data_IF_292966392874
#
_entry.id   IF_292966392874
#
_cell.length_a   1.000
_cell.length_b   1.000
_cell.length_c   1.000
_cell.angle_alpha   90.00
_cell.angle_beta   90.00
_cell.angle_gamma   90.00
#
_symmetry.space_group_name_H-M   'P 1'
#
loop_
_entity.id
_entity.type
_entity.pdbx_description
1 polymer ?
#
# COMPACT_ATOMS: atom_id res chain seq x y z
N UNK A 1 -8.35 -22.01 6.73
CA UNK A 1 -8.84 -20.36 6.20
C UNK A 1 -7.71 -20.44 5.52
N UNK A 2 -7.51 -19.98 4.28
CA UNK A 2 -6.45 -19.33 3.29
C UNK A 2 -6.58 -17.86 2.45
N UNK A 3 -5.75 -17.15 3.14
CA UNK A 3 -5.98 -16.05 2.88
C UNK A 3 -5.60 -15.85 1.10
N UNK A 4 -6.21 -15.13 0.49
CA UNK A 4 -6.11 -14.75 -0.72
C UNK A 4 -4.92 -13.59 -1.22
N UNK A 5 -4.43 -14.16 -2.18
CA UNK A 5 -3.42 -13.12 -2.73
C UNK A 5 -2.98 -11.92 -2.35
N UNK A 6 -4.55 -11.01 -2.84
CA UNK A 6 -4.82 -9.61 -2.70
C UNK A 6 -5.16 -9.56 -0.93
N UNK A 7 -5.60 -10.13 -0.70
CA UNK A 7 -5.96 -10.03 1.02
C UNK A 7 -3.96 -9.76 2.23
N UNK A 8 -2.73 -11.31 1.04
CA UNK A 8 -2.04 -11.15 2.06
C UNK A 8 -0.91 -9.20 1.40
N UNK A 9 -1.04 -9.20 0.78
CA UNK A 9 -0.46 -8.07 -0.52
C UNK A 9 -1.34 -6.47 0.17
N UNK A 10 -2.23 -6.58 1.26
CA UNK A 10 -2.71 -5.47 1.78
C UNK A 10 -2.67 -5.18 2.74
N UNK A 11 -2.46 -6.50 3.72
CA UNK A 11 -1.98 -6.85 4.95
C UNK A 11 -0.23 -6.19 4.81
N UNK A 12 0.29 -6.17 3.89
CA UNK A 12 1.91 -6.16 3.64
C UNK A 12 2.02 -4.46 3.42
N UNK A 13 1.09 -3.91 2.64
CA UNK A 13 0.60 -2.59 2.54
C UNK A 13 0.75 -1.62 3.57
N UNK A 14 -0.47 -2.39 4.30
CA UNK A 14 -0.96 -1.08 5.35
C UNK A 14 0.08 -1.46 6.56
N UNK A 15 0.90 -2.72 6.95
CA UNK A 15 1.70 -2.58 7.98
C UNK A 15 2.79 -1.77 7.68
N UNK A 16 3.50 -1.94 6.27
CA UNK A 16 4.40 -1.14 5.78
C UNK A 16 4.41 0.48 5.93
N UNK A 17 3.30 0.94 5.61
CA UNK A 17 2.59 2.01 5.56
C UNK A 17 2.27 2.54 6.56
N UNK A 18 1.63 2.24 7.80
CA UNK A 18 2.00 2.03 9.29
C UNK A 18 3.12 2.26 10.01
N UNK A 19 3.65 1.53 9.89
CA UNK A 19 5.11 1.72 10.25
C UNK A 19 5.53 2.98 10.47
N UNK A 20 5.90 3.77 9.70
CA UNK A 20 6.09 5.23 9.65
C UNK A 20 4.56 6.06 9.11
N UNK A 21 4.30 6.23 9.97
CA UNK A 21 2.70 7.46 9.11
C UNK A 21 2.72 8.67 8.56
N UNK A 22 4.15 9.00 8.92
CA UNK A 22 4.64 10.32 8.41
C UNK A 22 5.17 10.06 7.20
N UNK A 23 5.92 8.99 6.75
CA UNK A 23 6.70 8.36 5.33
C UNK A 23 5.47 8.17 4.66
N UNK A 24 5.53 8.63 2.77
CA UNK A 24 4.98 8.77 2.17
C UNK A 24 6.01 7.32 1.25
N UNK A 25 5.21 6.02 0.54
CA UNK A 25 6.01 5.04 -0.47
C UNK A 25 5.34 4.95 -1.61
N UNK A 26 6.22 4.96 -2.44
CA UNK A 26 5.47 4.30 -3.87
C UNK A 26 4.76 2.99 -3.98
N UNK A 27 4.13 2.43 -4.74
CA UNK A 27 3.88 1.65 -5.15
C UNK A 27 4.75 0.30 -5.13
N UNK A 28 6.28 1.25 -6.32
CA UNK A 28 7.27 0.55 -6.42
C UNK A 28 7.78 0.07 -5.43
N UNK A 29 8.35 0.93 -4.50
CA UNK A 29 9.08 0.34 -3.02
C UNK A 29 8.38 -0.74 -2.60
N UNK A 30 7.27 -0.69 -2.21
CA UNK A 30 6.45 -1.74 -1.53
C UNK A 30 6.34 -2.99 -2.73
N UNK A 31 6.29 -2.69 -3.55
CA UNK A 31 6.02 -4.28 -4.42
C UNK A 31 7.89 -4.69 -4.77
N UNK A 32 8.37 -4.06 -4.54
CA UNK A 32 10.16 -4.49 -4.76
C UNK A 32 10.56 -5.09 -3.34
N UNK A 33 9.75 -4.54 -1.98
CA UNK A 33 10.27 -5.42 -1.09
C UNK A 33 9.40 -6.37 -0.31
N UNK A 34 8.61 -6.97 -0.86
CA UNK A 34 8.20 -7.90 -0.95
C UNK A 34 7.61 -8.69 -1.99
N UNK A 35 8.26 -8.73 -3.18
CA UNK A 35 8.16 -9.03 -4.42
C UNK A 35 6.99 -9.60 -4.83
N UNK A 36 6.44 -8.47 -4.93
CA UNK A 36 4.86 -8.50 -5.63
C UNK A 36 4.92 -7.67 -7.06
N UNK A 37 3.95 -7.98 -7.77
CA UNK A 37 4.32 -7.39 -8.89
C UNK A 37 3.62 -5.72 -8.50
N UNK A 38 4.12 -4.74 -9.13
CA UNK A 38 3.64 -3.20 -8.68
C UNK A 38 2.28 -2.33 -9.22
N UNK A 39 1.62 -4.03 -10.50
CA UNK A 39 0.36 -3.84 -11.16
C UNK A 39 -0.78 -4.17 -10.51
N UNK A 40 0.01 -5.27 -9.30
CA UNK A 40 -1.34 -6.14 -8.27
C UNK A 40 -1.36 -5.21 -7.19
N UNK A 41 -0.24 -5.01 -7.03
CA UNK A 41 -0.27 -3.89 -5.18
C UNK A 41 -0.87 -2.27 -5.96
N UNK A 42 -0.58 -2.16 -6.90
CA UNK A 42 -1.14 -0.84 -7.23
C UNK A 42 -2.91 -1.01 -7.21
N UNK A 43 -3.47 -2.21 -7.49
CA UNK A 43 -5.03 -2.43 -7.35
C UNK A 43 -5.54 -2.43 -6.36
N UNK A 44 -4.47 -3.54 -5.14
CA UNK A 44 -4.81 -3.55 -3.74
C UNK A 44 -4.49 -2.13 -2.75
N UNK A 45 -3.70 -1.22 -3.24
CA UNK A 45 -3.78 0.22 -3.04
C UNK A 45 -4.52 1.04 -2.81
N UNK A 46 -5.04 0.83 -3.90
CA UNK A 46 -6.60 1.94 -4.56
C UNK A 46 -7.91 1.21 -4.20
N UNK A 47 -7.98 -0.12 -3.67
CA UNK A 47 -8.93 -0.02 -2.98
C UNK A 47 -9.33 -0.24 -1.16
N UNK A 48 -7.63 -0.01 -0.78
CA UNK A 48 -6.88 0.52 0.45
C UNK A 48 -8.16 1.86 -0.10
N UNK A 49 -7.35 2.74 -0.20
CA UNK A 49 -7.74 4.01 -0.25
C UNK A 49 -9.04 4.17 -0.81
N UNK A 50 -9.96 3.58 -1.07
CA UNK A 50 -11.08 3.85 -1.58
C UNK A 50 -12.12 3.27 0.20
N UNK A 51 -11.75 2.65 1.14
CA UNK A 51 -11.73 2.69 2.63
C UNK A 51 -11.25 3.30 2.96
N UNK A 52 -10.36 4.63 2.87
CA UNK A 52 -9.93 5.35 3.31
C UNK A 52 -8.66 5.01 4.59
N UNK A 53 -8.07 3.79 4.48
CA UNK A 53 -7.08 3.36 5.11
C UNK A 53 -5.82 3.76 4.90
N UNK A 54 -5.99 4.05 3.36
CA UNK A 54 -4.31 4.89 2.68
C UNK A 54 -4.58 5.84 2.12
N UNK A 55 -3.81 7.01 1.74
CA UNK A 55 -4.10 7.74 0.93
C UNK A 55 -3.05 7.93 -0.22
N UNK A 56 -3.57 8.49 -1.27
CA UNK A 56 -2.22 8.94 -2.32
C UNK A 56 -1.89 10.05 -2.32
N UNK A 57 -0.41 10.02 -2.10
CA UNK A 57 -0.01 11.80 -2.05
C UNK A 57 0.60 11.67 -3.67
N UNK A 58 0.45 13.15 -4.48
CA UNK A 58 0.83 13.64 -5.72
C UNK A 58 1.86 14.12 -5.55
N UNK A 59 2.58 14.58 -6.53
CA UNK A 59 3.63 15.03 -7.00
C UNK A 59 4.93 14.01 -6.87
N UNK A 60 6.32 15.12 -7.27
CA UNK A 60 7.81 14.42 -7.43
C UNK A 60 7.49 13.61 -5.72
N UNK A 61 8.06 12.35 -6.01
CA UNK A 61 8.01 11.67 -4.87
C UNK A 61 7.26 10.79 -4.25
N UNK A 62 5.90 11.17 -4.68
CA UNK A 62 4.28 10.74 -4.25
C UNK A 62 4.57 9.13 -4.35
N UNK A 63 3.11 8.61 -3.65
CA UNK A 63 3.08 7.27 -3.33
C UNK A 63 1.74 7.12 -2.55
N UNK A 64 2.08 6.50 -1.46
CA UNK A 64 0.90 6.27 -0.45
C UNK A 64 0.98 6.67 0.87
N UNK A 65 0.70 6.99 1.79
CA UNK A 65 0.88 7.01 2.95
C UNK A 65 -0.70 6.49 4.32
N UNK A 66 -0.05 6.03 5.23
CA UNK A 66 -1.18 5.72 5.98
C UNK A 66 -2.05 6.66 6.89
N UNK A 67 -3.85 6.36 6.25
CA UNK A 67 -4.53 7.42 7.02
C UNK A 67 -5.90 6.42 7.80
N UNK A 68 -5.59 5.48 7.78
CA UNK A 68 -6.08 4.95 8.75
C UNK A 68 -6.46 5.45 10.21
N UNK A 69 -7.64 5.60 10.74
CA UNK A 69 -8.14 6.11 12.31
C UNK A 69 -6.98 5.00 13.75
#
# INVERSE_FOLDING_TARGET
>A
MRLQKATRCALYAILELASDPKRQLSANEIAEKYDISTNHLAKVLRSLGREGLVEAVRGAGGGYRFSGN
#
